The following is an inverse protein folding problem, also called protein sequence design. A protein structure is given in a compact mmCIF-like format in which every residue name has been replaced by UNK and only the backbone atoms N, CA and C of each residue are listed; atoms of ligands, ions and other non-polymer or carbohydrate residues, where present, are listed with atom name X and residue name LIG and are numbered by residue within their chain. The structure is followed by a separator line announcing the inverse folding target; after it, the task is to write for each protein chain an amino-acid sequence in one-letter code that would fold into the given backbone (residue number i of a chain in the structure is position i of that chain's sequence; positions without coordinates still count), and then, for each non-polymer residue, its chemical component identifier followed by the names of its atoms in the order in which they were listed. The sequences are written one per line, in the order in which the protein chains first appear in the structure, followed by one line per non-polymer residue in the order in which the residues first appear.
data_IF_966586834817
#
_entry.id   IF_966586834817
#
_cell.length_a   1.000
_cell.length_b   1.000
_cell.length_c   1.000
_cell.angle_alpha   90.00
_cell.angle_beta   90.00
_cell.angle_gamma   90.00
#
_symmetry.space_group_name_H-M   'P 1'
#
loop_
_entity.id
_entity.type
_entity.pdbx_description
1 polymer ?
#
# COMPACT_ATOMS: atom_id res chain seq x y z
N UNK A 1 -14.27 23.87 9.86
CA UNK A 1 -15.65 23.89 9.60
C UNK A 1 -15.58 22.31 10.42
N UNK A 2 -16.50 21.73 11.06
CA UNK A 2 -16.85 20.62 11.73
C UNK A 2 -16.73 19.65 10.46
N UNK A 3 -16.70 18.50 10.48
CA UNK A 3 -16.72 17.16 8.99
C UNK A 3 -17.83 17.32 8.83
N UNK A 4 -19.25 17.68 9.98
CA UNK A 4 -20.70 17.41 9.65
C UNK A 4 -20.77 18.61 9.14
N UNK A 5 -20.53 19.89 9.46
CA UNK A 5 -20.97 20.92 8.37
C UNK A 5 -20.27 20.66 7.16
N UNK A 6 -18.91 20.25 6.56
CA UNK A 6 -18.57 20.07 5.58
C UNK A 6 -19.57 18.95 4.57
N UNK A 7 -20.39 17.99 5.52
CA UNK A 7 -20.73 16.88 4.48
C UNK A 7 -22.00 17.40 4.14
N UNK A 8 -22.72 18.35 5.16
CA UNK A 8 -24.13 18.78 5.07
C UNK A 8 -23.97 20.19 3.77
N UNK A 9 -22.84 20.71 3.19
CA UNK A 9 -22.20 21.43 2.01
C UNK A 9 -22.23 20.90 1.08
N UNK A 10 -21.73 19.70 0.87
CA UNK A 10 -21.17 19.27 -0.16
C UNK A 10 -22.73 18.31 -0.21
N UNK A 11 -23.75 18.11 0.57
CA UNK A 11 -25.45 17.62 0.29
C UNK A 11 -24.64 15.77 0.17
N UNK A 12 -23.99 15.29 1.28
CA UNK A 12 -23.57 14.83 1.44
C UNK A 12 -24.10 13.51 2.22
N UNK A 13 -24.61 12.50 2.39
CA UNK A 13 -24.74 11.57 3.65
C UNK A 13 -23.62 11.53 4.26
N UNK A 14 -24.00 11.73 6.12
CA UNK A 14 -22.85 11.61 6.92
C UNK A 14 -22.70 10.01 7.24
N UNK A 15 -21.89 9.47 6.28
CA UNK A 15 -21.12 8.45 6.69
C UNK A 15 -19.61 7.70 7.21
N UNK A 16 -19.99 6.88 7.19
CA UNK A 16 -17.87 6.78 8.37
C UNK A 16 -17.22 6.64 6.67
N UNK A 17 -17.33 6.27 5.46
CA UNK A 17 -16.57 6.55 4.69
C UNK A 17 -16.37 7.70 3.97
N UNK A 18 -17.32 8.94 4.05
CA UNK A 18 -17.78 10.31 3.67
C UNK A 18 -16.65 10.99 5.02
N UNK A 19 -16.76 10.60 5.72
CA UNK A 19 -16.34 11.50 7.53
C UNK A 19 -14.46 11.21 7.39
N UNK A 20 -14.30 9.76 6.85
CA UNK A 20 -12.97 9.20 6.69
C UNK A 20 -12.32 10.15 5.48
N UNK A 21 -12.99 10.15 4.12
CA UNK A 21 -12.26 11.08 3.35
C UNK A 21 -12.38 12.68 3.90
N UNK A 22 -13.14 12.89 4.23
CA UNK A 22 -13.12 14.60 4.60
C UNK A 22 -11.83 14.69 5.69
N UNK A 23 -11.87 13.68 6.72
CA UNK A 23 -10.54 13.56 7.38
C UNK A 23 -8.87 13.43 6.72
N UNK A 24 -9.15 12.88 5.54
CA UNK A 24 -8.02 12.60 5.17
C UNK A 24 -7.59 13.54 4.10
N UNK A 25 -8.53 14.25 3.72
CA UNK A 25 -8.29 15.24 2.57
C UNK A 25 -7.68 16.71 3.62
N UNK A 26 -8.08 17.06 4.52
CA UNK A 26 -8.02 18.07 5.86
C UNK A 26 -6.87 17.60 6.39
N UNK A 27 -6.53 16.61 6.32
CA UNK A 27 -4.93 16.25 6.90
C UNK A 27 -4.06 16.25 6.17
N UNK A 28 -4.33 16.49 4.71
CA UNK A 28 -3.46 16.60 3.57
C UNK A 28 -3.53 17.93 3.43
N UNK A 29 -4.32 19.12 4.19
CA UNK A 29 -4.34 20.23 3.82
C UNK A 29 -5.05 20.58 2.24
N UNK A 30 -5.76 20.03 2.04
CA UNK A 30 -6.34 19.65 0.31
C UNK A 30 -7.65 20.14 0.83
N UNK A 31 -8.07 21.52 -0.38
CA UNK A 31 -9.57 21.61 -0.47
C UNK A 31 -10.26 20.42 -0.68
N UNK A 32 -11.36 20.55 -0.02
CA UNK A 32 -12.34 19.52 0.22
C UNK A 32 -13.28 19.69 -1.14
N UNK A 33 -13.53 19.17 -2.35
CA UNK A 33 -14.18 19.05 -3.31
C UNK A 33 -14.54 17.77 -3.89
N UNK A 34 -15.82 18.03 -4.51
CA UNK A 34 -16.21 16.42 -4.77
C UNK A 34 -16.01 15.68 -5.14
N UNK A 35 -14.73 15.74 -6.45
CA UNK A 35 -14.03 15.48 -6.93
C UNK A 35 -12.38 14.81 -6.18
N UNK A 36 -12.22 15.28 -5.36
CA UNK A 36 -11.05 14.91 -4.69
C UNK A 36 -11.28 13.83 -3.37
N UNK A 37 -13.26 14.74 -3.18
CA UNK A 37 -13.69 13.12 -1.84
C UNK A 37 -13.56 11.94 -2.73
N UNK A 38 -14.43 12.28 -3.85
CA UNK A 38 -14.89 10.60 -4.77
C UNK A 38 -13.22 9.50 -5.00
N UNK A 39 -12.14 10.60 -5.12
CA UNK A 39 -11.30 9.87 -5.72
C UNK A 39 -10.22 9.29 -4.23
N UNK A 40 -10.42 10.42 -3.33
CA UNK A 40 -9.65 9.54 -1.85
C UNK A 40 -10.53 8.47 -1.76
N UNK A 41 -11.48 8.45 -1.81
CA UNK A 41 -12.69 7.20 -1.36
C UNK A 41 -12.30 6.23 -2.30
N UNK A 42 -12.10 5.92 -3.41
CA UNK A 42 -11.81 4.61 -4.33
C UNK A 42 -10.36 4.20 -4.15
N UNK A 43 -9.58 5.42 -4.07
CA UNK A 43 -8.38 4.76 -3.28
C UNK A 43 -8.22 3.84 -2.33
N UNK A 44 -8.62 4.86 -1.15
CA UNK A 44 -8.39 4.66 0.26
C UNK A 44 -9.00 3.00 0.63
N UNK A 45 -10.73 2.75 -0.16
CA UNK A 45 -10.83 1.53 -0.72
C UNK A 45 -10.36 0.37 -1.15
N UNK A 46 -9.76 0.59 -1.91
CA UNK A 46 -9.15 -0.05 -3.04
C UNK A 46 -7.96 -0.47 -1.98
N UNK A 47 -7.48 0.39 -1.56
CA UNK A 47 -5.99 -0.59 -0.56
C UNK A 47 -6.00 -1.29 0.24
N UNK A 48 -7.62 -0.60 1.31
CA UNK A 48 -8.17 -1.51 2.28
C UNK A 48 -8.34 -2.86 1.83
N UNK A 49 -9.26 -2.88 0.79
CA UNK A 49 -9.73 -4.20 0.18
C UNK A 49 -8.87 -5.31 -0.25
N UNK A 50 -7.79 -4.53 -0.81
CA UNK A 50 -6.21 -5.22 -1.22
C UNK A 50 -5.59 -5.74 -0.16
N UNK A 51 -5.34 -5.11 0.96
CA UNK A 51 -4.78 -5.29 2.59
C UNK A 51 -5.20 -6.20 3.34
N UNK A 52 -6.68 -6.12 3.52
CA UNK A 52 -7.39 -7.32 3.76
C UNK A 52 -7.90 -8.46 2.90
N UNK A 53 -7.52 -8.86 1.60
CA UNK A 53 -7.89 -9.69 1.10
C UNK A 53 -6.37 -11.01 0.56
N UNK A 54 -5.20 -9.97 0.56
CA UNK A 54 -3.72 -10.15 0.35
C UNK A 54 -3.73 -10.96 1.80
N UNK A 55 -3.52 -12.08 1.74
CA UNK A 55 -3.14 -13.32 3.01
C UNK A 55 -1.58 -13.83 2.85
N UNK A 56 -0.57 -14.35 3.60
CA UNK A 56 0.62 -14.56 3.33
C UNK A 56 0.88 -15.94 2.49
N UNK A 57 0.42 -16.73 2.32
CA UNK A 57 0.57 -17.69 0.99
C UNK A 57 0.20 -17.01 -0.39
N UNK A 58 -1.15 -16.46 -0.51
CA UNK A 58 -0.76 -15.25 -1.81
C UNK A 58 -0.10 -14.65 -2.35
N UNK A 59 0.43 -13.72 -1.04
CA UNK A 59 1.78 -12.61 -1.13
C UNK A 59 2.82 -13.97 -1.83
N UNK A 60 3.16 -14.60 -1.02
CA UNK A 60 4.53 -15.99 -1.39
C UNK A 60 4.45 -16.32 -2.58
N UNK A 61 2.83 -16.58 -2.86
CA UNK A 61 2.65 -17.09 -4.50
C UNK A 61 3.10 -15.81 -5.52
N UNK A 62 2.51 -14.87 -5.46
CA UNK A 62 2.87 -13.62 -6.41
C UNK A 62 4.41 -13.01 -6.69
N UNK A 63 5.25 -13.41 -5.14
CA UNK A 63 6.27 -13.05 -5.68
C UNK A 63 7.15 -14.44 -5.93
N UNK A 64 6.74 -15.16 -5.85
CA UNK A 64 7.92 -16.73 -6.83
C UNK A 64 7.23 -16.57 -7.97
N UNK A 65 5.36 -16.04 -8.42
CA UNK A 65 5.85 -15.55 -9.94
C UNK A 65 5.95 -14.65 -10.54
N UNK A 66 6.89 -13.48 -9.73
CA UNK A 66 7.10 -11.92 -9.65
C UNK A 66 6.16 -11.23 -10.68
N UNK A 67 5.35 -11.28 -9.67
CA UNK A 67 4.14 -10.54 -10.18
C UNK A 67 4.50 -8.85 -10.15
N UNK A 68 4.34 -8.21 -10.47
CA UNK A 68 5.01 -6.89 -10.59
C UNK A 68 3.94 -5.78 -9.64
N UNK A 69 4.14 -6.20 -8.30
CA UNK A 69 3.47 -5.89 -7.37
C UNK A 69 3.39 -3.88 -7.08
N UNK A 70 4.46 -3.62 -7.31
CA UNK A 70 4.64 -1.92 -6.99
C UNK A 70 4.53 -1.37 -8.08
N UNK A 71 4.24 -1.77 -9.30
CA UNK A 71 4.18 -0.89 -10.57
C UNK A 71 2.83 -0.72 -11.03
N UNK A 72 1.83 -2.07 -10.63
CA UNK A 72 0.46 -2.79 -11.09
C UNK A 72 -0.30 -1.90 -10.45
N UNK A 73 -1.47 -1.48 -11.34
CA UNK A 73 -2.65 -0.77 -10.69
C UNK A 73 -3.32 -1.64 -9.64
N UNK A 74 -3.40 -0.80 -8.04
CA UNK A 74 -3.96 -1.37 -7.52
C UNK A 74 -5.37 -2.60 -7.46
N UNK A 75 -6.39 -2.09 -8.63
CA UNK A 75 -7.48 -2.63 -9.08
C UNK A 75 -6.65 -3.69 -9.36
N UNK A 76 -6.08 -3.76 -10.74
CA UNK A 76 -5.41 -4.87 -11.05
C UNK A 76 -5.01 -6.08 -10.58
N UNK A 77 -3.91 -5.32 -9.59
CA UNK A 77 -3.38 -6.57 -7.86
C UNK A 77 -4.62 -6.88 -7.15
N UNK A 78 -5.59 -6.29 -7.03
CA UNK A 78 -6.52 -7.09 -6.03
C UNK A 78 -7.38 -8.16 -7.03
N UNK A 79 -7.38 -7.83 -8.24
CA UNK A 79 -8.07 -9.09 -9.22
C UNK A 79 -7.19 -10.15 -8.95
N UNK A 80 -5.63 -10.10 -9.30
CA UNK A 80 -4.96 -11.27 -9.17
C UNK A 80 -5.11 -11.61 -7.78
N UNK A 81 -5.06 -11.10 -7.03
CA UNK A 81 -5.35 -12.04 -5.37
C UNK A 81 -6.82 -12.37 -5.56
N UNK A 82 -7.94 -11.72 -6.05
CA UNK A 82 -8.99 -12.57 -5.97
C UNK A 82 -9.15 -13.73 -6.84
N UNK A 83 -8.11 -13.65 -8.13
CA UNK A 83 -8.21 -15.05 -8.84
C UNK A 83 -7.20 -16.26 -8.34
N UNK A 84 -6.14 -15.66 -7.76
CA UNK A 84 -5.18 -16.77 -6.56
C UNK A 84 -6.03 -16.93 -5.98
N UNK A 85 -6.98 -16.23 -4.65
CA UNK A 85 -7.78 -16.95 -4.16
C UNK A 85 -9.14 -17.72 -4.40
N UNK A 86 -9.54 -17.81 -5.42
CA UNK A 86 -10.63 -18.45 -5.86
C UNK A 86 -9.85 -19.85 -6.81
N UNK A 87 -8.73 -19.69 -6.81
CA UNK A 87 -8.01 -21.06 -7.18
C UNK A 87 -7.17 -21.84 -6.33
N UNK A 88 -7.61 -21.64 -4.76
CA UNK A 88 -7.03 -22.26 -3.62
C UNK A 88 -8.38 -22.78 -2.88
N UNK A 89 -8.29 -24.22 -2.61
CA UNK A 89 -9.33 -24.74 -1.91
C UNK A 89 -9.10 -24.38 -0.16
N UNK A 90 -7.97 -24.04 -0.10
CA UNK A 90 -7.73 -22.75 1.50
C UNK A 90 -7.06 -22.36 1.26
N UNK A 91 -7.77 -20.83 1.68
CA UNK A 91 -6.50 -19.96 1.95
C UNK A 91 -6.02 -19.58 3.80
N UNK A 92 -4.36 -19.13 4.09
CA UNK A 92 -4.43 -18.87 5.15
C UNK A 92 -4.78 -18.20 5.90
N UNK A 93 -4.63 -18.41 6.87
CA UNK A 93 -5.49 -17.63 7.97
C UNK A 93 -4.89 -17.15 9.18
N UNK A 94 -3.42 -17.76 8.74
CA UNK A 94 -2.13 -16.61 9.92
C UNK A 94 -1.80 -15.51 9.21
N UNK A 95 -1.17 -14.89 10.72
CA UNK A 95 -0.43 -13.60 9.95
C UNK A 95 0.81 -13.70 9.14
N UNK A 96 0.93 -13.05 8.89
CA UNK A 96 2.23 -13.00 8.24
C UNK A 96 3.76 -13.11 8.48
N UNK A 97 3.33 -12.78 9.95
CA UNK A 97 4.98 -13.26 10.68
C UNK A 97 4.69 -15.03 11.34
N UNK A 98 4.04 -15.17 11.36
CA UNK A 98 3.69 -16.58 11.59
C UNK A 98 3.73 -17.43 10.45
N UNK A 99 3.01 -17.27 9.30
CA UNK A 99 3.23 -18.19 8.00
C UNK A 99 5.12 -17.85 7.54
N UNK A 100 5.62 -16.87 7.63
CA UNK A 100 6.93 -16.76 7.74
C UNK A 100 7.92 -17.15 8.97
N UNK A 101 7.69 -17.61 10.24
CA UNK A 101 8.11 -18.26 10.85
C UNK A 101 8.12 -20.21 10.43
N UNK A 102 6.83 -20.54 9.91
CA UNK A 102 6.64 -21.45 9.72
C UNK A 102 7.25 -22.21 8.16
N UNK A 103 7.33 -21.28 7.34
CA UNK A 103 8.25 -21.23 6.41
C UNK A 103 9.92 -21.69 6.58
N UNK A 104 9.98 -20.82 7.28
CA UNK A 104 11.67 -20.54 8.01
C UNK A 104 12.12 -22.34 8.80
N UNK A 105 11.09 -22.38 9.08
CA UNK A 105 11.39 -23.51 10.28
C UNK A 105 11.34 -25.02 9.74
N UNK A 106 10.18 -25.28 8.05
CA UNK A 106 10.42 -25.85 7.49
C UNK A 106 11.95 -26.20 6.22
N UNK A 107 12.07 -25.19 5.99
CA UNK A 107 13.24 -24.60 5.03
C UNK A 107 12.16 -24.85 3.49
N UNK A 108 11.12 -23.95 3.25
CA UNK A 108 10.05 -23.90 2.40
C UNK A 108 10.18 -22.81 1.77
N UNK A 109 11.15 -21.78 2.23
CA UNK A 109 11.14 -20.35 1.54
C UNK A 109 13.02 -19.85 1.26
N UNK A 110 13.00 -19.59 0.25
CA UNK A 110 14.47 -19.07 -0.33
C UNK A 110 14.83 -17.82 0.50
N UNK A 111 16.21 -17.79 0.56
CA UNK A 111 16.53 -16.22 0.93
C UNK A 111 16.02 -15.26 0.24
N UNK A 112 16.52 -15.55 -1.27
CA UNK A 112 15.76 -14.02 -1.90
C UNK A 112 14.17 -14.41 -1.80
N UNK A 113 13.45 -15.21 -1.78
CA UNK A 113 11.82 -14.94 -1.64
C UNK A 113 11.48 -13.87 -0.23
N UNK A 114 12.38 -14.69 0.88
CA UNK A 114 12.19 -14.39 2.00
C UNK A 114 12.51 -12.73 2.16
N UNK A 115 13.20 -12.43 1.55
CA UNK A 115 13.60 -11.31 1.56
C UNK A 115 12.76 -10.04 1.13
N UNK A 116 11.81 -10.75 -0.28
CA UNK A 116 10.48 -9.84 -1.05
C UNK A 116 9.83 -10.03 0.10
N UNK A 117 9.27 -11.20 0.52
CA UNK A 117 8.14 -11.40 1.63
C UNK A 117 8.13 -10.21 2.85
N UNK A 118 9.70 -10.23 3.31
CA UNK A 118 9.87 -9.00 4.25
C UNK A 118 9.62 -7.51 3.82
N UNK A 119 9.84 -7.29 2.67
CA UNK A 119 9.91 -6.15 2.82
C UNK A 119 8.21 -5.69 2.06
N UNK A 120 7.54 -6.98 1.25
CA UNK A 120 6.18 -6.84 0.70
C UNK A 120 5.33 -6.65 2.62
N UNK A 121 5.42 -7.32 3.15
CA UNK A 121 4.84 -6.92 4.80
C UNK A 121 5.39 -6.06 5.62
N UNK A 122 6.62 -5.23 5.12
CA UNK A 122 7.15 -4.11 5.90
C UNK A 122 6.21 -2.96 5.40
N UNK A 123 5.94 -2.96 3.92
CA UNK A 123 4.82 -1.50 3.45
C UNK A 123 3.33 -1.91 3.38
N UNK A 124 3.09 -3.16 3.28
CA UNK A 124 1.50 -3.61 3.74
C UNK A 124 1.63 -2.84 5.69
N UNK A 125 2.37 -3.24 6.38
CA UNK A 125 2.16 -3.01 7.80
C UNK A 125 2.30 -0.93 7.84
N UNK A 126 2.96 -0.48 7.40
CA UNK A 126 3.00 0.65 7.51
C UNK A 126 1.90 1.84 6.50
N UNK A 127 1.47 1.06 5.78
CA UNK A 127 0.61 1.49 4.85
C UNK A 127 -0.82 1.25 5.87
N UNK A 128 -1.03 0.13 6.01
CA UNK A 128 -2.37 -0.18 7.42
C UNK A 128 -2.39 0.95 7.99
N UNK A 129 -1.17 1.19 8.73
CA UNK A 129 -1.46 1.99 9.92
C UNK A 129 -1.46 3.37 9.63
N UNK A 130 -1.59 3.77 8.91
CA UNK A 130 -1.01 5.05 8.16
C UNK A 130 -2.66 6.04 8.33
N UNK A 131 -3.44 5.31 8.19
CA UNK A 131 -4.82 5.84 8.64
C UNK A 131 -5.35 6.78 6.83
N UNK A 132 -5.12 5.75 5.73
CA UNK A 132 -5.21 6.83 4.95
C UNK A 132 -4.95 7.66 3.91
N UNK A 133 -3.33 8.05 5.08
CA UNK A 133 -3.08 9.57 4.81
C UNK A 133 -1.78 9.62 3.52
N UNK A 134 -1.59 8.16 3.27
CA UNK A 134 -1.10 8.19 2.02
C UNK A 134 -1.93 7.96 0.56
N UNK A 135 -2.92 7.57 1.07
CA UNK A 135 -4.12 7.40 -0.17
C UNK A 135 -3.91 9.23 -0.48
N UNK A 136 -4.45 10.40 0.57
CA UNK A 136 -4.55 11.45 0.72
C UNK A 136 -3.47 12.13 0.09
N UNK A 137 -2.15 12.10 0.24
CA UNK A 137 -1.29 12.27 -0.67
C UNK A 137 -0.74 12.39 -2.00
N UNK A 138 -1.16 10.86 -2.45
CA UNK A 138 -0.81 10.60 -3.97
C UNK A 138 -2.16 11.09 -4.53
N UNK A 139 -3.42 11.43 -4.04
CA UNK A 139 -4.44 12.22 -4.86
C UNK A 139 -3.61 13.87 -5.27
N UNK A 140 -3.15 14.18 -3.75
CA UNK A 140 -3.12 15.73 -4.01
C UNK A 140 -1.85 15.24 -4.92
N UNK A 141 -0.67 14.68 -4.98
CA UNK A 141 0.63 14.32 -6.37
C UNK A 141 -0.33 13.83 -7.59
N UNK A 142 -1.47 14.02 -7.90
CA UNK A 142 -1.87 13.22 -8.97
C UNK A 142 -1.01 12.17 -9.61
N UNK A 143 -0.99 10.97 -8.46
CA UNK A 143 -0.03 10.15 -8.99
C UNK A 143 -0.92 8.94 -9.44
N UNK A 144 -0.53 8.09 -10.42
CA UNK A 144 -1.43 6.80 -10.63
C UNK A 144 -1.31 5.69 -9.20
N UNK A 145 -2.77 5.06 -9.22
CA UNK A 145 -2.65 3.94 -7.59
C UNK A 145 -1.72 3.20 -7.96
N UNK A 146 -0.72 3.00 -7.69
CA UNK A 146 0.20 1.73 -7.45
C UNK A 146 0.87 1.48 -5.82
N UNK A 147 1.02 0.20 -5.59
CA UNK A 147 1.94 0.39 -4.96
C UNK A 147 3.40 1.16 -4.25
N UNK A 148 3.74 1.56 -5.10
CA UNK A 148 5.27 2.19 -5.41
C UNK A 148 5.09 3.66 -5.06
N UNK A 149 3.52 4.29 -5.80
CA UNK A 149 3.46 5.48 -5.64
C UNK A 149 2.49 5.61 -4.12
N UNK A 150 2.40 4.35 -3.39
CA UNK A 150 1.49 5.02 -1.96
C UNK A 150 3.07 4.87 -1.15
N UNK A 151 4.06 4.06 -1.12
CA UNK A 151 4.99 4.15 -1.08
C UNK A 151 5.93 5.66 -0.53
N UNK A 152 5.66 6.05 -1.99
CA UNK A 152 6.30 7.99 -2.33
C UNK A 152 5.74 8.40 -1.57
N UNK A 153 4.21 8.65 -1.34
CA UNK A 153 3.44 9.36 -0.98
C UNK A 153 3.81 9.44 0.72
N UNK A 154 3.57 8.15 1.24
CA UNK A 154 3.55 7.78 2.87
C UNK A 154 5.34 8.31 3.52
N UNK A 155 6.46 8.57 2.70
CA UNK A 155 7.55 9.14 2.54
C UNK A 155 7.66 10.60 2.41
N UNK A 156 7.07 11.19 1.42
CA UNK A 156 6.55 12.51 1.40
C UNK A 156 5.65 13.24 2.97
N UNK A 157 4.45 12.34 3.27
CA UNK A 157 4.18 12.78 4.25
C UNK A 157 4.39 12.66 5.61
N UNK A 158 5.73 12.04 5.92
CA UNK A 158 6.38 11.34 6.76
C UNK A 158 7.73 12.58 7.01
N UNK A 159 8.02 13.33 5.63
CA UNK A 159 8.68 13.98 5.54
C UNK A 159 10.27 13.69 5.43
N UNK A 160 10.20 12.40 5.05
CA UNK A 160 11.72 11.95 4.71
C UNK A 160 12.53 12.86 3.74
N UNK A 161 13.84 13.66 3.62
CA UNK A 161 14.39 13.90 2.81
C UNK A 161 15.19 12.93 1.21
N UNK A 162 14.56 11.91 1.77
CA UNK A 162 15.34 11.10 0.56
C UNK A 162 14.23 10.78 -0.54
N UNK A 163 12.86 11.60 -0.31
CA UNK A 163 12.12 11.57 -1.44
C UNK A 163 12.48 11.75 -2.88
N UNK A 164 13.34 12.70 -3.06
CA UNK A 164 13.79 13.39 -4.33
C UNK A 164 14.37 12.22 -5.08
N UNK A 165 15.18 11.77 -4.04
CA UNK A 165 15.84 10.11 -4.82
C UNK A 165 14.91 9.11 -4.96
N UNK A 166 13.97 9.20 -4.23
CA UNK A 166 13.04 7.98 -4.45
C UNK A 166 12.25 7.85 -6.12
N UNK A 167 11.93 9.25 -6.25
CA UNK A 167 11.41 9.57 -7.86
C UNK A 167 12.25 9.33 -8.61
N UNK A 168 13.56 9.42 -8.98
CA UNK A 168 14.44 8.99 -9.64
C UNK A 168 14.86 7.66 -10.25
N UNK A 169 14.68 7.33 -8.85
CA UNK A 169 14.88 5.51 -8.94
C UNK A 169 14.51 4.86 -9.61
N UNK A 170 13.01 5.30 -8.76
CA UNK A 170 11.42 4.70 -8.73
C UNK A 170 11.66 4.35 -10.75
N UNK A 171 11.93 5.85 -11.44
CA UNK A 171 11.43 6.07 -12.99
C UNK A 171 12.70 4.22 -13.26
N UNK A 172 14.01 4.35 -13.18
CA UNK A 172 14.82 3.78 -13.68
C UNK A 172 14.45 2.89 -13.75
N UNK A 173 13.73 1.99 -12.42
CA UNK A 173 13.23 0.44 -12.15
C UNK A 173 11.87 0.50 -12.74
N UNK A 174 11.62 0.85 -13.52
CA UNK A 174 9.98 0.74 -14.14
C UNK A 174 9.70 -0.44 -15.14
N UNK A 175 10.44 -1.19 -15.64
CA UNK A 175 10.52 -1.80 -17.07
C UNK A 175 11.06 -3.43 -17.15
N UNK A 176 11.60 -3.81 -15.33
CA UNK A 176 11.69 -5.29 -16.01
C UNK A 176 11.50 -5.76 -14.22
N UNK A 177 11.22 -7.22 -14.60
CA UNK A 177 11.24 -8.15 -13.39
C UNK A 177 12.55 -8.16 -12.48
N UNK A 178 13.57 -7.95 -12.77
CA UNK A 178 14.28 -7.88 -12.09
C UNK A 178 14.04 -6.88 -10.84
N UNK A 179 13.53 -5.51 -11.60
CA UNK A 179 13.66 -3.95 -11.21
C UNK A 179 12.83 -3.80 -10.20
N UNK A 180 11.54 -4.91 -10.49
CA UNK A 180 10.81 -5.04 -9.45
C UNK A 180 10.97 -5.08 -7.82
N UNK A 181 11.58 -6.36 -8.05
CA UNK A 181 11.91 -7.34 -7.15
C UNK A 181 13.08 -6.05 -6.35
N UNK A 182 14.10 -5.25 -6.91
CA UNK A 182 15.12 -4.71 -6.51
C UNK A 182 14.19 -3.23 -5.56
N UNK A 183 13.14 -2.67 -6.77
CA UNK A 183 12.54 -1.48 -6.30
C UNK A 183 11.96 -1.59 -4.55
N UNK A 184 11.34 -3.00 -4.91
CA UNK A 184 11.03 -3.63 -3.53
C UNK A 184 11.53 -3.79 -2.20
N UNK A 185 12.75 -4.33 -2.51
CA UNK A 185 13.56 -3.70 -1.25
C UNK A 185 14.16 -2.81 -0.78
N UNK A 186 14.39 -1.63 -1.77
CA UNK A 186 14.61 -0.58 -2.03
C UNK A 186 13.54 0.34 -1.08
N UNK A 187 12.50 0.45 -1.29
CA UNK A 187 11.60 0.87 -0.61
C UNK A 187 11.16 -0.01 0.78
N UNK A 188 11.58 -1.27 0.79
CA UNK A 188 11.48 -1.64 2.36
C UNK A 188 12.89 -0.99 3.04
N UNK A 189 14.14 -0.67 2.61
CA UNK A 189 14.81 -0.21 3.38
C UNK A 189 14.63 1.45 3.98
N UNK A 190 13.88 2.19 2.86
CA UNK A 190 13.37 3.64 3.16
C UNK A 190 12.64 3.28 4.14
N UNK A 191 11.25 2.62 4.05
CA UNK A 191 10.68 2.94 5.71
C UNK A 191 11.09 2.13 6.40
N UNK A 192 12.63 1.48 6.86
CA UNK A 192 13.06 1.67 7.99
C UNK A 192 13.70 2.71 8.25
N UNK A 193 14.19 2.80 7.73
CA UNK A 193 15.06 4.51 8.06
C UNK A 193 14.15 5.72 8.60
N UNK A 194 12.91 5.60 7.83
CA UNK A 194 12.09 6.60 8.60
C UNK A 194 11.29 6.32 9.36
N UNK A 195 10.94 5.14 9.98
CA UNK A 195 10.71 4.90 11.40
C UNK A 195 11.34 5.29 12.21
N UNK A 196 10.59 6.24 13.75
CA UNK A 196 11.04 5.88 14.86
C UNK A 196 11.98 4.52 15.50
N UNK A 197 13.25 4.48 15.62
CA UNK A 197 13.73 3.49 16.29
C UNK A 197 12.87 3.01 17.39
N UNK A 198 12.79 1.73 17.38
CA UNK A 198 11.85 1.05 18.59
C UNK A 198 12.68 1.37 20.08
N UNK A 199 12.01 2.23 20.98
CA UNK A 199 12.97 2.13 22.36
C UNK A 199 12.42 1.32 23.10
#
# INVERSE_FOLDING_TARGET
ASTENILKELKLEDTQENRRAVRILAYNSMDITMERLERVKEIDAAVNNLFERLTPDIALEMIRAGSDVMNMDIKKLSDEVDTRRQNKENVSTQKFSEFLYEQDKKGTISADDREHYMALYTIINKLTKDDGKAAGQLVNQELDSTLGNLVTSYMIEKGAGIVAGLSEDGAQYANSRKNNDAKLTYYKDCLLYTSPSPR
#
